data_IF_063452365504
#
_entry.id   IF_063452365504
#
_cell.length_a   1.000
_cell.length_b   1.000
_cell.length_c   1.000
_cell.angle_alpha   90.00
_cell.angle_beta   90.00
_cell.angle_gamma   90.00
#
_symmetry.space_group_name_H-M   'P 1'
#
loop_
_entity.id
_entity.type
_entity.pdbx_description
1 polymer ?
#
# COMPACT_ATOMS: atom_id res chain seq x y z
N UNK A 1 8.78 24.62 12.35
CA UNK A 1 9.19 24.11 11.36
C UNK A 1 7.91 23.09 10.60
N UNK A 2 7.56 23.04 9.76
CA UNK A 2 6.48 22.44 9.25
C UNK A 2 6.64 21.29 8.90
N UNK A 3 6.35 19.94 10.11
CA UNK A 3 6.02 18.69 9.79
C UNK A 3 4.84 18.49 9.13
N UNK A 4 5.10 18.20 7.74
CA UNK A 4 3.86 18.44 6.96
C UNK A 4 4.04 17.04 5.80
N UNK A 5 4.32 15.80 6.41
CA UNK A 5 4.09 14.63 5.33
C UNK A 5 4.06 13.60 7.07
N UNK A 6 3.65 12.52 6.78
CA UNK A 6 3.09 11.48 8.30
C UNK A 6 4.71 11.06 8.51
N UNK A 7 5.44 11.46 9.55
CA UNK A 7 6.70 10.93 9.85
C UNK A 7 6.37 9.20 10.10
N UNK A 8 7.66 8.79 9.66
CA UNK A 8 7.49 7.35 10.30
C UNK A 8 7.81 6.91 11.63
N UNK A 9 7.97 7.99 12.28
CA UNK A 9 7.40 7.79 13.94
C UNK A 9 6.12 8.35 14.44
N UNK A 10 5.44 8.31 13.43
CA UNK A 10 3.64 9.05 13.86
C UNK A 10 3.28 8.03 14.76
N UNK A 11 2.65 8.81 15.86
CA UNK A 11 1.98 7.97 16.76
C UNK A 11 0.38 7.01 16.22
N UNK A 12 0.82 5.74 17.03
CA UNK A 12 -0.44 5.08 15.85
C UNK A 12 -1.40 4.71 16.98
N UNK A 13 -2.31 5.13 17.56
CA UNK A 13 -3.28 4.02 18.18
C UNK A 13 -3.45 2.89 18.22
N UNK A 14 -3.64 1.96 19.33
CA UNK A 14 -3.50 1.15 20.12
C UNK A 14 -4.84 -0.26 19.05
N UNK A 15 -6.06 0.67 18.19
CA UNK A 15 -6.87 -0.14 17.18
C UNK A 15 -6.35 0.68 16.31
N UNK A 16 -5.52 1.69 15.96
CA UNK A 16 -5.26 2.49 14.55
C UNK A 16 -4.50 1.67 13.65
N UNK A 17 -4.08 2.68 12.64
CA UNK A 17 -3.28 1.77 11.35
C UNK A 17 -2.36 2.83 11.28
N UNK A 18 -0.92 2.63 10.62
CA UNK A 18 -0.16 3.53 9.71
C UNK A 18 0.29 2.48 8.56
N UNK A 19 0.36 3.12 7.21
CA UNK A 19 0.98 2.53 6.59
C UNK A 19 1.59 3.25 5.36
N UNK A 20 2.59 3.32 4.96
CA UNK A 20 3.42 3.65 3.98
C UNK A 20 3.64 3.02 2.51
N UNK A 21 2.58 3.37 1.76
CA UNK A 21 2.48 2.77 -0.28
C UNK A 21 3.54 3.18 -1.21
N UNK A 22 4.22 2.66 -1.75
CA UNK A 22 4.59 2.88 -2.98
C UNK A 22 4.13 2.15 -4.09
N UNK A 23 4.34 2.53 -5.16
CA UNK A 23 4.34 2.00 -6.77
C UNK A 23 4.88 2.36 -7.28
N UNK A 24 5.38 1.64 -8.77
CA UNK A 24 6.17 1.61 -9.91
C UNK A 24 5.74 1.31 -11.15
N UNK A 25 5.08 2.01 -11.83
CA UNK A 25 4.90 1.73 -13.29
C UNK A 25 6.21 1.70 -14.15
N UNK A 26 6.74 0.47 -14.12
CA UNK A 26 8.13 0.20 -15.22
C UNK A 26 7.46 0.77 -16.34
N UNK A 27 8.59 1.79 -17.54
CA UNK A 27 9.05 2.43 -18.22
C UNK A 27 8.82 1.40 -19.80
N UNK A 28 8.92 0.10 -19.66
CA UNK A 28 9.06 -1.36 -20.37
C UNK A 28 7.21 -1.90 -20.78
N UNK A 29 6.67 -1.37 -19.57
CA UNK A 29 4.98 -1.69 -19.83
C UNK A 29 4.80 -2.94 -19.29
N UNK A 30 6.07 -3.75 -19.03
CA UNK A 30 5.51 -5.19 -18.80
C UNK A 30 6.08 -5.25 -17.47
N UNK A 31 6.58 -4.43 -16.62
CA UNK A 31 6.87 -4.67 -15.02
C UNK A 31 5.97 -3.63 -14.46
N UNK A 32 5.67 -3.69 -12.79
CA UNK A 32 5.33 -3.05 -12.15
C UNK A 32 5.43 -3.79 -10.53
N UNK A 33 5.76 -2.54 -9.52
CA UNK A 33 6.08 -2.94 -8.38
C UNK A 33 5.12 -2.52 -7.32
N UNK A 34 5.00 -3.17 -6.04
CA UNK A 34 3.75 -2.13 -5.05
C UNK A 34 5.03 -2.53 -3.65
N UNK A 35 5.04 -1.78 -3.03
CA UNK A 35 5.53 -1.90 -1.48
C UNK A 35 4.77 -1.58 -0.50
N UNK A 36 4.50 -2.12 0.39
CA UNK A 36 3.76 -1.17 1.74
C UNK A 36 4.48 -1.72 3.08
N UNK A 37 4.64 -0.80 3.87
CA UNK A 37 5.12 -0.88 4.88
C UNK A 37 3.77 -0.53 6.16
N UNK A 38 3.58 -1.37 7.18
CA UNK A 38 2.53 -1.34 7.99
C UNK A 38 2.87 -1.36 9.25
N UNK A 39 2.24 -0.20 10.26
CA UNK A 39 2.28 -0.12 11.82
C UNK A 39 1.08 -0.43 12.08
N UNK A 40 0.18 -1.67 12.35
CA UNK A 40 -0.60 -2.20 12.74
C UNK A 40 -1.65 -2.40 11.22
N UNK A 41 -0.95 -3.72 10.99
CA UNK A 41 -1.82 -3.84 9.45
C UNK A 41 -2.87 -4.18 9.79
N UNK A 42 -3.61 -3.38 8.84
CA UNK A 42 -5.29 -2.87 9.07
C UNK A 42 -6.25 -4.22 8.20
N UNK A 43 -5.40 -4.83 7.46
CA UNK A 43 -5.73 -6.72 6.80
C UNK A 43 -5.44 -7.90 7.50
N UNK A 44 -4.96 -7.40 8.64
CA UNK A 44 -4.48 -9.14 9.79
C UNK A 44 -5.43 -9.37 10.39
N UNK A 45 -6.32 -10.42 10.28
CA UNK A 45 -7.00 -11.69 10.85
C UNK A 45 -7.05 -11.65 12.28
N UNK A 46 -5.33 -11.64 12.58
CA UNK A 46 -5.33 -11.29 13.82
C UNK A 46 -5.11 -10.19 14.51
N UNK A 47 -4.81 -8.93 14.33
CA UNK A 47 -4.51 -7.95 14.64
C UNK A 47 -6.32 -7.41 14.49
N UNK A 48 -7.23 -7.83 13.80
CA UNK A 48 -8.57 -7.59 13.62
C UNK A 48 -9.43 -8.30 14.71
N UNK A 49 -8.92 -9.83 14.89
CA UNK A 49 -9.54 -10.69 16.10
C UNK A 49 -8.84 -10.27 17.53
N UNK A 50 -7.98 -9.78 17.80
CA UNK A 50 -7.53 -9.00 18.87
C UNK A 50 -8.49 -7.84 19.45
N UNK A 51 -7.57 -7.03 18.22
CA UNK A 51 -9.04 -5.65 18.46
C UNK A 51 -10.83 -6.20 19.07
N UNK A 52 -11.43 -6.66 18.55
CA UNK A 52 -12.74 -7.41 18.51
C UNK A 52 -12.80 -8.38 19.65
N UNK A 53 -11.76 -9.10 20.32
CA UNK A 53 -11.43 -9.34 21.59
C UNK A 53 -11.34 -8.92 22.90
N UNK A 54 -10.66 -7.62 22.47
CA UNK A 54 -10.21 -6.90 23.64
C UNK A 54 -11.23 -6.05 24.20
N UNK A 55 -12.43 -5.55 22.76
CA UNK A 55 -13.75 -4.40 23.18
C UNK A 55 -14.79 -5.66 23.57
N UNK A 56 -14.88 -7.04 23.20
CA UNK A 56 -15.88 -8.30 24.10
C UNK A 56 -15.44 -7.72 25.36
N UNK A 57 -14.28 -8.43 25.76
CA UNK A 57 -13.80 -8.34 26.96
C UNK A 57 -13.48 -6.90 27.94
N UNK A 58 -13.73 -6.28 27.39
CA UNK A 58 -13.27 -4.92 27.91
C UNK A 58 -11.93 -4.77 28.80
N UNK A 59 -10.92 -5.19 28.16
CA UNK A 59 -9.78 -4.88 27.87
C UNK A 59 -8.63 -3.83 27.73
N UNK A 60 -8.15 -3.60 27.47
CA UNK A 60 -6.62 -2.66 26.46
C UNK A 60 -6.81 -3.44 25.09
N UNK A 61 -6.73 -2.63 24.26
CA UNK A 61 -6.36 -2.68 22.93
C UNK A 61 -5.45 -3.18 22.79
N UNK A 62 -5.07 -3.86 21.56
CA UNK A 62 -3.98 -4.49 21.11
C UNK A 62 -2.86 -3.44 20.93
N UNK A 63 -1.50 -3.42 20.83
CA UNK A 63 -0.43 -2.19 20.60
C UNK A 63 -0.31 -2.35 18.37
N UNK A 64 -0.86 -1.62 17.94
CA UNK A 64 -0.51 -1.85 16.53
C UNK A 64 0.70 -2.25 15.90
N UNK A 65 1.94 -1.79 17.08
CA UNK A 65 3.05 -2.16 16.88
C UNK A 65 3.30 -3.75 16.99
N UNK A 66 2.32 -4.79 17.78
CA UNK A 66 2.38 -5.99 17.42
C UNK A 66 1.67 -6.75 16.11
N UNK A 67 1.43 -5.73 15.14
CA UNK A 67 0.75 -6.08 14.08
C UNK A 67 1.75 -5.44 12.81
N UNK A 68 3.05 -5.31 12.91
CA UNK A 68 3.53 -4.24 12.11
C UNK A 68 3.64 -5.37 10.27
N UNK A 69 3.49 -5.18 9.43
CA UNK A 69 4.11 -5.90 8.54
C UNK A 69 4.95 -5.19 7.04
N UNK A 70 4.83 -6.16 6.02
CA UNK A 70 6.09 -5.47 4.88
C UNK A 70 4.94 -6.63 3.98
N UNK A 71 4.07 -5.61 3.12
CA UNK A 71 3.90 -6.47 1.45
C UNK A 71 4.71 -5.75 0.30
N UNK A 72 5.10 -7.15 -0.33
CA UNK A 72 6.00 -6.41 -1.66
C UNK A 72 5.34 -7.22 -3.00
N UNK A 73 5.58 -6.70 -4.06
CA UNK A 73 4.25 -7.22 -5.34
C UNK A 73 5.52 -6.73 -6.24
N UNK A 74 5.68 -7.97 -6.78
CA UNK A 74 6.12 -7.96 -8.55
C UNK A 74 5.56 -8.36 -9.83
N UNK A 75 5.05 -7.42 -10.42
CA UNK A 75 4.45 -8.10 -11.49
C UNK A 75 5.21 -7.86 -12.99
N UNK A 76 4.79 -9.03 -13.83
CA UNK A 76 5.77 -9.29 -14.69
C UNK A 76 5.19 -9.85 -16.03
N UNK A 77 3.96 -8.65 -16.30
CA UNK A 77 3.09 -9.51 -17.56
C UNK A 77 1.91 -9.62 -17.14
N UNK A 78 1.47 -11.22 -17.21
CA UNK A 78 0.77 -11.52 -16.62
C UNK A 78 0.62 -12.52 -15.62
N UNK A 79 2.05 -12.62 -14.98
CA UNK A 79 2.82 -13.57 -13.63
C UNK A 79 2.75 -12.15 -12.61
N UNK A 80 2.95 -12.75 -11.43
CA UNK A 80 2.68 -11.70 -10.61
C UNK A 80 3.60 -12.72 -9.09
N UNK A 81 4.47 -11.83 -8.44
CA UNK A 81 5.21 -12.65 -7.34
C UNK A 81 4.91 -11.99 -6.26
N UNK A 82 3.92 -12.29 -4.87
CA UNK A 82 3.32 -11.32 -4.04
C UNK A 82 3.53 -12.22 -2.78
N UNK A 83 4.14 -11.24 -1.31
CA UNK A 83 4.74 -12.01 -0.63
C UNK A 83 4.15 -10.61 0.28
N UNK A 84 3.86 -10.78 1.96
CA UNK A 84 3.26 -10.46 2.88
C UNK A 84 3.57 -11.15 4.43
N UNK A 85 4.47 -10.53 5.04
CA UNK A 85 5.22 -10.83 5.73
C UNK A 85 4.81 -9.79 6.96
N UNK A 86 4.01 -10.27 8.43
CA UNK A 86 3.57 -9.40 9.45
C UNK A 86 4.74 -10.36 10.61
N UNK A 87 5.17 -9.18 11.55
CA UNK A 87 6.06 -9.56 12.71
C UNK A 87 5.42 -8.35 13.80
N UNK A 88 6.20 -8.62 15.28
CA UNK A 88 5.67 -8.01 16.13
C UNK A 88 7.19 -7.25 16.02
N UNK A 89 6.88 -6.05 16.42
CA UNK A 89 7.69 -5.16 16.55
C UNK A 89 7.77 -4.07 15.47
N UNK A 90 8.60 -3.13 15.90
CA UNK A 90 9.26 -2.10 14.43
C UNK A 90 10.33 -1.36 15.63
N UNK A 91 11.21 -1.17 14.26
CA UNK A 91 12.31 -0.04 15.21
C UNK A 91 12.29 1.21 13.99
N UNK A 92 11.75 2.86 15.04
CA UNK A 92 11.58 3.84 13.83
C UNK A 92 11.95 5.36 14.16
N UNK A 93 12.25 6.24 13.89
CA UNK A 93 11.85 7.61 14.40
C UNK A 93 11.36 8.12 12.82
N UNK A 94 11.91 9.49 12.87
CA UNK A 94 11.12 10.46 12.04
C UNK A 94 11.48 10.06 10.54
N UNK A 95 12.53 9.49 10.51
CA UNK A 95 13.38 9.20 8.55
C UNK A 95 13.33 7.87 8.71
N UNK A 96 13.32 6.93 9.14
CA UNK A 96 13.51 5.57 9.27
C UNK A 96 12.22 4.52 10.20
N UNK A 97 12.00 3.73 9.14
CA UNK A 97 11.10 2.36 10.08
C UNK A 97 11.69 1.09 9.41
N UNK A 98 11.99 0.48 10.54
CA UNK A 98 12.23 -0.95 10.30
C UNK A 98 11.29 -1.84 10.72
N UNK A 99 11.17 -3.15 9.78
CA UNK A 99 10.47 -3.84 9.98
C UNK A 99 11.28 -5.47 9.91
N UNK A 100 11.20 -6.33 10.80
CA UNK A 100 12.39 -7.11 10.64
C UNK A 100 13.26 -6.73 9.73
N UNK A 101 14.03 -7.79 8.60
CA UNK A 101 15.28 -7.52 7.52
C UNK A 101 14.78 -6.09 6.55
N UNK A 102 13.23 -5.98 6.54
CA UNK A 102 13.43 -4.50 5.82
C UNK A 102 13.14 -3.08 6.22
N UNK A 103 13.61 -2.39 5.11
CA UNK A 103 13.61 -0.91 5.80
C UNK A 103 13.19 0.13 5.00
N UNK A 104 12.40 1.20 5.35
CA UNK A 104 11.87 2.71 4.52
C UNK A 104 12.34 3.56 5.07
N UNK A 105 13.32 4.04 4.10
CA UNK A 105 13.87 5.54 4.70
C UNK A 105 13.15 6.57 3.96
N UNK A 106 13.13 7.86 4.20
CA UNK A 106 12.93 9.07 4.40
C UNK A 106 13.75 10.06 4.20
N UNK A 107 14.46 10.58 3.06
CA UNK A 107 15.07 12.10 3.09
C UNK A 107 14.88 12.56 1.32
N UNK A 108 15.68 13.21 1.21
CA UNK A 108 15.51 13.89 -0.35
C UNK A 108 15.13 12.69 -1.02
N UNK A 109 15.25 11.76 -1.07
CA UNK A 109 14.65 10.12 -1.93
C UNK A 109 14.26 9.13 -0.62
N UNK A 110 13.16 8.93 -1.24
CA UNK A 110 12.53 7.04 -0.67
C UNK A 110 12.87 5.70 -0.75
N UNK A 111 13.76 4.84 0.31
CA UNK A 111 13.95 4.39 -0.41
C UNK A 111 13.51 2.69 0.32
N UNK A 112 13.22 1.97 -0.24
CA UNK A 112 12.27 0.98 0.60
C UNK A 112 13.28 -0.16 0.45
N UNK A 113 14.24 -0.90 1.16
CA UNK A 113 14.37 -2.23 1.17
C UNK A 113 13.55 -3.20 1.91
N UNK A 114 13.37 -4.46 1.40
CA UNK A 114 12.64 -5.22 1.79
C UNK A 114 13.34 -6.70 1.31
N UNK A 115 13.05 -7.56 2.32
CA UNK A 115 13.37 -8.97 2.03
C UNK A 115 12.18 -9.39 2.84
N UNK A 116 11.00 -10.73 1.96
CA UNK A 116 9.81 -10.99 2.05
C UNK A 116 10.21 -12.21 1.32
N UNK A 117 8.72 -13.13 1.78
CA UNK A 117 8.99 -14.63 0.70
C UNK A 117 7.04 -14.46 0.63
N UNK A 118 6.99 -15.69 -0.06
CA UNK A 118 5.62 -15.70 -0.45
C UNK A 118 4.92 -16.57 0.63
N UNK A 119 3.60 -16.92 0.75
CA UNK A 119 3.09 -17.56 2.16
C UNK A 119 3.70 -19.11 2.11
N UNK A 120 3.10 -19.30 1.18
CA UNK A 120 3.12 -20.65 0.53
C UNK A 120 4.28 -21.71 0.25
N UNK A 121 4.82 -21.05 -0.47
CA UNK A 121 5.91 -21.15 -1.23
C UNK A 121 7.50 -21.41 -0.98
N UNK A 122 7.07 -19.96 0.03
CA UNK A 122 8.65 -19.37 0.67
C UNK A 122 9.52 -18.95 -0.34
N UNK A 123 8.84 -18.46 -1.76
CA UNK A 123 9.42 -17.84 -3.06
C UNK A 123 9.82 -16.42 -2.35
N UNK A 124 11.73 -16.10 -2.48
CA UNK A 124 11.99 -14.98 -1.81
C UNK A 124 11.66 -13.87 -2.99
N UNK A 125 11.53 -12.44 -2.31
CA UNK A 125 11.39 -11.00 -3.51
C UNK A 125 12.05 -10.31 -1.96
N UNK A 126 12.94 -10.00 -3.00
CA UNK A 126 14.33 -9.11 -1.85
C UNK A 126 15.06 -8.12 -2.93
N UNK A 127 15.11 -6.71 -2.48
CA UNK A 127 15.84 -5.80 -2.75
C UNK A 127 15.32 -4.64 -2.52
N UNK A 128 15.54 -3.71 -3.45
CA UNK A 128 14.96 -2.10 -3.40
C UNK A 128 14.29 -1.38 -4.22
N UNK A 129 13.51 -0.79 -3.76
CA UNK A 129 12.77 0.62 -4.84
C UNK A 129 13.71 1.90 -3.97
N UNK A 130 14.07 2.54 -4.99
CA UNK A 130 14.33 3.94 -4.93
C UNK A 130 13.32 4.70 -5.94
N UNK A 131 12.71 5.63 -4.85
CA UNK A 131 12.38 6.83 -5.37
C UNK A 131 12.71 8.13 -5.42
N UNK A 132 12.72 8.49 -6.57
CA UNK A 132 13.21 10.05 -6.46
C UNK A 132 11.59 10.89 -6.91
N UNK A 133 10.86 11.30 -6.04
CA UNK A 133 10.09 12.41 -5.89
C UNK A 133 10.24 14.11 -6.99
N UNK A 134 9.63 14.47 -7.80
CA UNK A 134 9.82 15.43 -7.89
C UNK A 134 9.84 16.61 -6.83
N UNK A 135 9.13 16.51 -6.35
CA UNK A 135 8.73 17.43 -4.95
C UNK A 135 8.21 16.45 -4.10
N UNK A 136 8.28 16.81 -2.68
CA UNK A 136 7.44 16.03 -1.76
C UNK A 136 6.12 17.00 -1.69
N UNK A 137 5.25 16.84 -1.40
CA UNK A 137 3.71 17.51 -0.98
C UNK A 137 3.11 17.59 0.38
N UNK A 138 2.76 18.72 0.98
CA UNK A 138 2.25 18.49 1.80
C UNK A 138 1.04 18.86 1.80
N UNK A 139 -0.31 18.03 1.56
CA UNK A 139 -1.29 18.57 1.25
C UNK A 139 -2.33 17.04 1.81
N UNK A 140 -2.47 16.55 3.14
CA UNK A 140 -3.26 15.67 3.60
C UNK A 140 -4.61 15.97 3.62
N UNK A 141 -5.41 15.12 3.41
CA UNK A 141 -7.12 14.76 3.61
C UNK A 141 -7.58 13.73 4.09
N UNK A 142 -8.69 14.09 4.80
CA UNK A 142 -9.39 13.15 5.54
C UNK A 142 -10.40 12.31 5.50
N UNK A 143 -10.31 11.06 4.57
CA UNK A 143 -10.72 10.17 3.86
C UNK A 143 -12.52 9.78 4.52
N UNK A 144 -12.85 9.99 6.14
CA UNK A 144 -13.71 10.29 6.65
C UNK A 144 -14.57 11.41 7.08
N UNK A 145 -15.98 11.75 7.64
CA UNK A 145 -16.31 12.74 8.50
C UNK A 145 -15.87 12.79 9.94
N UNK A 146 -15.56 11.55 10.20
CA UNK A 146 -14.81 11.81 11.56
C UNK A 146 -13.68 11.88 12.33
N UNK A 147 -12.79 12.23 10.77
CA UNK A 147 -11.60 12.99 10.95
C UNK A 147 -10.38 11.77 11.46
N UNK A 148 -11.23 10.52 11.51
CA UNK A 148 -10.21 9.09 11.90
C UNK A 148 -9.20 8.37 11.06
N UNK A 149 -9.42 9.09 9.99
CA UNK A 149 -8.83 8.24 8.75
C UNK A 149 -8.34 9.41 7.96
N UNK A 150 -6.91 9.93 7.90
CA UNK A 150 -6.17 10.66 7.10
C UNK A 150 -4.95 10.03 6.01
N UNK A 151 -4.86 10.65 4.75
CA UNK A 151 -4.38 10.20 3.60
C UNK A 151 -3.37 11.40 3.37
N UNK A 152 -2.16 11.11 3.05
CA UNK A 152 -0.93 11.75 3.02
C UNK A 152 -0.63 11.55 1.95
N UNK A 153 -0.51 12.28 0.40
CA UNK A 153 0.04 11.72 -0.38
C UNK A 153 1.67 12.96 -1.15
N UNK A 154 2.60 12.10 0.05
CA UNK A 154 3.76 12.60 -0.02
C UNK A 154 4.52 13.15 -1.07
N UNK A 155 4.87 11.94 -2.50
CA UNK A 155 5.37 12.01 -3.50
C UNK A 155 4.49 11.40 -4.50
N UNK A 156 3.57 12.12 -4.98
CA UNK A 156 2.77 11.83 -5.64
C UNK A 156 3.13 11.77 -7.37
N UNK A 157 4.47 12.53 -7.62
CA UNK A 157 4.76 12.90 -8.92
C UNK A 157 6.83 12.08 -8.69
N UNK A 158 6.70 11.34 -9.12
CA UNK A 158 8.42 10.41 -9.10
C UNK A 158 8.74 9.60 -10.01
N UNK A 159 10.21 9.97 -10.03
CA UNK A 159 10.43 8.23 -10.89
C UNK A 159 10.85 7.34 -9.99
N UNK A 160 10.93 5.99 -10.21
CA UNK A 160 11.69 5.40 -9.39
C UNK A 160 12.55 4.44 -10.22
N UNK A 161 13.53 3.84 -9.44
CA UNK A 161 14.69 2.54 -9.52
C UNK A 161 14.05 1.37 -8.74
N UNK A 162 13.83 0.33 -9.25
CA UNK A 162 13.45 -0.95 -8.67
C UNK A 162 14.69 -1.69 -8.93
N UNK A 163 15.58 -2.16 -8.06
CA UNK A 163 16.34 -3.06 -8.14
C UNK A 163 16.55 -3.99 -7.13
N UNK A 164 15.95 -5.65 -8.07
CA UNK A 164 15.87 -6.93 -7.25
C UNK A 164 17.03 -7.79 -6.90
N UNK A 165 17.49 -8.16 -6.19
CA UNK A 165 18.76 -9.32 -5.83
C UNK A 165 17.62 -10.80 -5.94
N UNK A 166 16.57 -10.87 -5.71
CA UNK A 166 15.65 -12.05 -6.22
C UNK A 166 14.58 -11.40 -6.58
N UNK A 167 14.08 -11.43 -7.99
CA UNK A 167 14.69 -12.61 -8.76
C UNK A 167 15.70 -12.11 -9.84
N UNK A 168 16.75 -11.21 -9.37
CA UNK A 168 17.44 -10.49 -10.39
C UNK A 168 17.08 -9.65 -11.24
N UNK A 169 16.61 -8.57 -10.88
CA UNK A 169 15.60 -7.73 -11.82
C UNK A 169 15.73 -5.88 -11.42
N UNK A 170 16.05 -5.36 -12.77
CA UNK A 170 16.16 -4.12 -12.58
C UNK A 170 15.59 -3.37 -13.33
N UNK A 171 14.28 -2.35 -13.26
CA UNK A 171 13.93 -1.70 -13.75
C UNK A 171 13.39 -0.19 -13.52
N UNK A 172 13.18 0.52 -14.27
CA UNK A 172 12.64 1.96 -14.28
C UNK A 172 11.67 2.56 -14.48
N UNK A 173 10.54 3.24 -13.72
CA UNK A 173 9.44 3.65 -14.26
C UNK A 173 8.85 4.88 -13.34
N UNK A 174 7.88 5.30 -13.72
CA UNK A 174 7.17 6.27 -12.48
C UNK A 174 6.29 5.56 -11.63
N UNK A 175 6.52 6.72 -10.57
CA UNK A 175 6.45 6.29 -9.25
C UNK A 175 5.38 7.32 -8.41
N UNK A 176 4.79 6.50 -7.12
CA UNK A 176 4.07 7.32 -6.56
C UNK A 176 4.35 6.92 -5.28
N UNK A 177 3.99 7.83 -3.50
CA UNK A 177 4.60 7.51 -2.75
C UNK A 177 3.27 8.48 -1.90
N UNK A 178 3.07 7.74 -0.56
CA UNK A 178 2.45 8.17 0.11
C UNK A 178 2.27 7.21 1.10
N UNK A 179 1.61 8.14 2.51
CA UNK A 179 0.78 7.34 3.62
C UNK A 179 -0.53 7.55 3.94
N UNK A 180 -1.22 6.59 5.02
CA UNK A 180 -2.47 7.12 5.52
C UNK A 180 -2.16 6.12 6.97
N UNK A 181 -2.93 7.25 8.00
CA UNK A 181 -3.08 7.55 9.29
C UNK A 181 -4.59 6.60 9.37
N UNK A 182 -5.02 5.63 10.86
CA UNK A 182 -6.23 5.83 11.12
C UNK A 182 -5.76 5.58 12.57
N UNK A 183 -6.88 6.28 13.31
CA UNK A 183 -6.95 6.68 14.83
C UNK A 183 -7.94 5.25 15.25
N UNK A 184 -8.54 4.16 14.36
CA UNK A 184 -9.39 2.92 14.59
C UNK A 184 -9.31 2.10 13.16
N UNK A 185 -9.75 0.82 13.08
CA UNK A 185 -10.14 -0.11 12.14
C UNK A 185 -10.56 0.51 10.93
N UNK A 186 -10.09 0.19 10.00
CA UNK A 186 -10.54 0.30 7.91
C UNK A 186 -11.84 -0.54 8.52
N UNK A 187 -12.35 -1.10 8.96
CA UNK A 187 -13.62 -1.78 9.21
C UNK A 187 -14.32 -0.84 10.23
N UNK A 188 -14.54 -0.15 10.48
CA UNK A 188 -15.06 1.02 11.04
C UNK A 188 -15.64 2.01 10.62
N UNK A 189 -14.47 2.84 9.81
CA UNK A 189 -15.20 4.12 9.04
C UNK A 189 -15.78 3.81 7.66
N UNK A 190 -15.33 2.17 6.98
CA UNK A 190 -15.69 2.35 5.56
C UNK A 190 -16.93 1.37 4.97
N UNK A 191 -17.04 1.00 3.97
CA UNK A 191 -17.94 0.20 3.42
C UNK A 191 -16.78 0.05 2.26
N UNK A 192 -16.42 0.91 1.28
CA UNK A 192 -15.79 0.70 0.08
C UNK A 192 -14.67 1.85 -0.25
N UNK A 193 -14.29 1.77 -0.73
CA UNK A 193 -12.93 2.68 -1.31
C UNK A 193 -12.34 2.74 -2.58
N UNK A 194 -12.51 3.80 -3.89
CA UNK A 194 -11.52 3.45 -4.81
C UNK A 194 -10.23 4.13 -4.66
N UNK A 195 -9.50 3.88 -5.51
CA UNK A 195 -8.05 4.84 -5.66
C UNK A 195 -7.72 4.69 -6.44
N UNK A 196 -7.29 5.75 -7.71
CA UNK A 196 -6.20 5.67 -9.23
C UNK A 196 -5.37 6.63 -9.09
N UNK A 197 -3.89 6.15 -9.35
CA UNK A 197 -3.20 7.33 -9.82
C UNK A 197 -2.91 7.13 -11.35
N UNK A 198 -3.18 8.63 -12.24
CA UNK A 198 -2.77 7.95 -13.46
C UNK A 198 -1.44 9.39 -13.71
N UNK A 199 -0.64 9.04 -13.99
CA UNK A 199 0.87 9.51 -14.09
C UNK A 199 0.61 9.99 -15.46
N UNK A 200 0.83 11.51 -15.40
CA UNK A 200 1.59 12.53 -17.17
C UNK A 200 2.88 12.57 -16.68
N UNK A 201 3.06 13.60 -17.72
CA UNK A 201 4.25 14.18 -18.11
C UNK A 201 4.95 15.02 -17.07
N UNK A 202 3.98 16.07 -16.65
CA UNK A 202 4.48 17.27 -15.53
C UNK A 202 3.62 17.32 -14.87
N UNK A 203 2.76 16.08 -14.60
CA UNK A 203 1.87 16.38 -13.30
C UNK A 203 0.74 14.76 -13.26
N UNK A 204 0.67 14.44 -11.88
CA UNK A 204 0.14 12.60 -11.71
C UNK A 204 -1.63 13.62 -11.30
N UNK A 205 -2.69 12.81 -11.68
CA UNK A 205 -4.18 13.09 -11.12
C UNK A 205 -4.18 11.71 -10.33
N UNK A 206 -4.75 11.97 -9.17
CA UNK A 206 -5.23 11.40 -8.00
C UNK A 206 -6.38 11.48 -7.75
N UNK A 207 -7.01 10.12 -7.88
CA UNK A 207 -8.79 9.79 -7.58
C UNK A 207 -8.54 9.16 -5.93
N UNK A 208 -9.18 9.33 -4.87
CA UNK A 208 -9.42 8.47 -3.54
C UNK A 208 -10.60 8.97 -3.82
N UNK A 209 -11.93 7.54 -3.84
CA UNK A 209 -13.43 8.06 -3.39
C UNK A 209 -13.76 7.16 -1.92
N UNK A 210 -14.09 7.12 -1.37
CA UNK A 210 -14.26 6.58 -0.15
C UNK A 210 -16.23 6.53 -0.06
N UNK A 211 -16.65 5.18 0.66
CA UNK A 211 -18.17 5.33 0.81
C UNK A 211 -18.16 4.43 2.62
N UNK A 212 -18.80 5.58 3.11
CA UNK A 212 -18.79 4.88 4.60
C UNK A 212 -19.92 4.09 4.80
N UNK A 213 -19.76 3.61 6.46
CA UNK A 213 -20.97 2.48 6.58
C UNK A 213 -22.82 3.25 6.78
N UNK A 214 -22.65 4.40 6.47
CA UNK A 214 -23.91 4.68 5.63
C UNK A 214 -24.39 4.78 4.52
N UNK A 215 -23.51 4.82 3.54
CA UNK A 215 -23.13 5.44 2.50
C UNK A 215 -22.71 6.76 2.01
N UNK A 216 -22.32 7.30 2.50
CA UNK A 216 -21.94 8.14 2.17
C UNK A 216 -20.60 8.81 1.45
N UNK A 217 -20.69 9.63 0.58
CA UNK A 217 -19.33 9.15 -0.20
C UNK A 217 -18.33 10.65 0.04
N UNK A 218 -17.21 10.35 0.04
CA UNK A 218 -15.98 11.38 0.08
C UNK A 218 -15.64 11.30 -1.39
N UNK A 219 -15.10 12.75 -2.05
CA UNK A 219 -14.73 11.99 -3.02
C UNK A 219 -13.19 12.90 -3.40
N UNK A 220 -11.81 12.76 -3.42
CA UNK A 220 -10.94 13.72 -3.86
C UNK A 220 -10.59 13.27 -5.45
N UNK A 221 -10.52 14.28 -6.20
CA UNK A 221 -9.85 14.32 -7.59
C UNK A 221 -8.85 15.72 -6.97
N UNK A 222 -7.54 15.11 -7.21
CA UNK A 222 -6.57 16.22 -7.20
C UNK A 222 -5.20 16.13 -8.05
N UNK A 223 -4.88 17.08 -8.41
CA UNK A 223 -3.90 17.14 -9.65
C UNK A 223 -2.38 17.27 -8.71
N UNK A 224 -1.64 16.76 -9.58
CA UNK A 224 -0.29 17.55 -8.23
C UNK A 224 0.99 17.34 -9.32
N UNK A 225 1.06 18.77 -9.07
CA UNK A 225 1.99 18.98 -10.16
C UNK A 225 3.74 18.89 -9.97
N UNK A 226 5.05 18.50 -10.90
CA UNK A 226 6.17 18.20 -11.16
C UNK A 226 6.93 19.41 -9.97
N UNK A 227 6.06 20.32 -9.92
CA UNK A 227 6.88 21.71 -8.73
C UNK A 227 6.18 21.27 -7.82
N UNK A 228 5.59 20.57 -7.47
CA UNK A 228 4.51 20.55 -5.86
C UNK A 228 3.59 21.25 -5.91
N UNK A 229 2.69 21.80 -6.85
CA UNK A 229 2.03 22.37 -7.03
C UNK A 229 0.23 21.33 -6.85
N UNK A 230 -0.69 21.48 -5.74
CA UNK A 230 -1.49 20.81 -5.87
C UNK A 230 -2.71 21.65 -6.30
N UNK A 231 -3.63 20.97 -7.39
CA UNK A 231 -5.28 21.34 -7.63
C UNK A 231 -6.01 20.65 -7.99
N UNK A 232 -7.46 21.00 -7.70
CA UNK A 232 -9.05 19.93 -7.84
C UNK A 232 -8.67 19.68 -8.90
N UNK A 233 -8.71 18.21 -9.41
CA UNK A 233 -8.77 18.02 -11.12
C UNK A 233 -10.56 18.21 -11.56
N UNK A 234 -10.64 18.36 -12.91
CA UNK A 234 -11.54 18.55 -14.20
C UNK A 234 -12.88 17.76 -12.89
N UNK A 235 -13.48 18.16 -13.69
CA UNK A 235 -15.19 17.41 -12.86
C UNK A 235 -15.29 15.84 -13.94
N UNK A 236 -15.12 14.60 -13.11
CA UNK A 236 -14.98 13.87 -13.41
C UNK A 236 -16.50 12.88 -13.50
N UNK A 237 -16.49 11.95 -14.44
CA UNK A 237 -18.03 11.38 -14.65
C UNK A 237 -17.36 9.55 -13.97
N UNK A 238 -18.63 9.29 -13.77
CA UNK A 238 -17.99 7.98 -13.18
C UNK A 238 -18.64 6.60 -14.53
N UNK A 239 -17.37 5.97 -13.71
CA UNK A 239 -17.27 5.01 -15.18
C UNK A 239 -17.11 3.12 -14.77
N UNK A 240 -17.92 2.56 -15.22
CA UNK A 240 -18.14 0.90 -14.86
C UNK A 240 -16.73 0.30 -15.57
N UNK A 241 -16.49 -0.24 -14.52
CA UNK A 241 -15.02 -1.47 -14.54
C UNK A 241 -15.71 -2.86 -14.80
N UNK A 242 -15.28 -3.55 -15.77
CA UNK A 242 -15.28 -5.19 -15.91
C UNK A 242 -15.12 -5.74 -13.81
N UNK A 243 -16.24 -6.77 -13.68
CA UNK A 243 -16.17 -7.34 -12.31
C UNK A 243 -15.00 -7.99 -12.41
N UNK A 244 -14.13 -7.89 -10.97
CA UNK A 244 -13.37 -8.91 -10.35
C UNK A 244 -13.53 -10.20 -10.25
N UNK A 245 -12.64 -11.23 -10.47
CA UNK A 245 -12.67 -12.80 -10.25
C UNK A 245 -13.83 -13.17 -9.36
N UNK A 246 -13.80 -12.29 -8.33
CA UNK A 246 -14.54 -12.85 -7.13
C UNK A 246 -15.88 -12.11 -7.22
N UNK A 247 -16.36 -11.38 -8.21
CA UNK A 247 -17.51 -10.97 -9.06
C UNK A 247 -17.35 -9.80 -8.03
N UNK A 248 -16.66 -8.52 -7.61
CA UNK A 248 -16.95 -7.14 -6.87
C UNK A 248 -17.13 -6.21 -7.95
N UNK A 249 -18.35 -5.66 -8.17
CA UNK A 249 -18.22 -4.58 -8.79
C UNK A 249 -17.23 -3.82 -8.94
N UNK A 250 -16.74 -2.83 -9.84
CA UNK A 250 -15.65 -1.61 -9.73
C UNK A 250 -16.06 -0.58 -10.82
N UNK A 251 -15.37 0.45 -10.30
CA UNK A 251 -15.78 1.66 -11.10
C UNK A 251 -15.04 2.50 -10.70
N UNK A 252 -14.67 3.59 -11.35
CA UNK A 252 -13.64 4.61 -11.28
C UNK A 252 -14.65 5.90 -11.90
N UNK A 253 -13.58 6.80 -11.84
CA UNK A 253 -14.36 7.89 -12.20
C UNK A 253 -12.93 8.68 -13.76
N UNK A 254 -13.07 9.37 -14.57
CA UNK A 254 -12.27 9.82 -15.51
C UNK A 254 -13.03 11.45 -15.81
N UNK A 255 -12.39 12.12 -16.57
CA UNK A 255 -12.76 13.29 -17.18
C UNK A 255 -13.58 13.34 -18.14
N UNK A 256 -14.40 14.11 -18.25
CA UNK A 256 -15.94 14.20 -18.96
C UNK A 256 -14.93 13.49 -21.38
N UNK A 257 -16.26 12.71 -21.26
CA UNK A 257 -15.78 12.27 -22.64
C UNK A 257 -14.89 10.95 -22.48
N UNK A 258 -13.76 10.76 -21.07
CA UNK A 258 -12.93 9.87 -21.44
C UNK A 258 -13.84 8.28 -21.62
N UNK A 259 -13.06 7.37 -21.71
CA UNK A 259 -13.35 5.92 -21.94
C UNK A 259 -12.26 4.87 -21.92
N UNK A 260 -12.92 3.60 -20.94
CA UNK A 260 -11.74 2.96 -20.26
C UNK A 260 -11.26 1.97 -21.72
N UNK A 261 -10.48 2.19 -22.42
CA UNK A 261 -10.20 0.92 -23.19
C UNK A 261 -9.78 -0.18 -23.01
N UNK A 262 -9.18 -0.35 -21.93
CA UNK A 262 -8.73 -1.54 -21.64
C UNK A 262 -8.32 -1.82 -19.96
N UNK A 263 -8.72 -2.98 -19.43
CA UNK A 263 -8.51 -3.09 -17.93
C UNK A 263 -7.36 -4.43 -18.09
N UNK A 264 -6.26 -4.29 -17.18
CA UNK A 264 -5.70 -5.32 -16.79
C UNK A 264 -5.71 -5.64 -15.99
N UNK A 265 -5.75 -6.29 -15.09
CA UNK A 265 -6.35 -6.78 -13.74
C UNK A 265 -4.73 -7.34 -13.14
N UNK A 266 -4.33 -6.82 -12.52
CA UNK A 266 -2.91 -7.72 -11.80
C UNK A 266 -2.82 -8.30 -10.20
N UNK A 267 -4.16 -7.75 -9.60
CA UNK A 267 -3.99 -8.44 -8.51
C UNK A 267 -6.11 -8.39 -8.11
N UNK A 268 -6.31 -9.92 -7.43
CA UNK A 268 -7.77 -9.77 -7.91
C UNK A 268 -7.59 -10.88 -6.30
N UNK A 269 -7.95 -10.40 -5.23
CA UNK A 269 -8.69 -10.64 -3.95
C UNK A 269 -10.23 -11.09 -3.66
N UNK A 270 -10.87 -11.42 -2.97
CA UNK A 270 -12.33 -11.90 -2.37
C UNK A 270 -12.60 -10.13 -1.84
N UNK A 271 -11.61 -9.37 -1.85
CA UNK A 271 -12.31 -8.23 -0.73
C UNK A 271 -11.39 -6.84 -1.46
N UNK A 272 -10.15 -7.40 -2.49
CA UNK A 272 -9.26 -5.83 -3.09
C UNK A 272 -9.12 -6.52 -4.01
N UNK A 273 -8.87 -5.45 -5.20
CA UNK A 273 -8.52 -5.60 -6.78
C UNK A 273 -7.65 -4.22 -6.73
N UNK A 274 -6.47 -4.57 -7.46
CA UNK A 274 -5.73 -4.08 -8.18
C UNK A 274 -5.61 -3.97 -10.09
N UNK A 275 -5.77 -2.73 -10.29
CA UNK A 275 -5.82 -3.23 -12.14
C UNK A 275 -4.60 -1.68 -12.65
N UNK A 276 -4.33 -2.04 -13.87
CA UNK A 276 -3.81 -1.36 -14.54
C UNK A 276 -5.03 -0.84 -16.29
N UNK A 277 -5.26 0.26 -15.75
CA UNK A 277 -6.21 0.64 -16.51
C UNK A 277 -5.84 1.91 -17.68
N UNK A 278 -6.53 1.47 -19.08
CA UNK A 278 -6.22 2.57 -19.97
C UNK A 278 -7.30 3.22 -20.43
N UNK A 279 -7.32 4.56 -20.25
CA UNK A 279 -8.09 5.89 -20.08
C UNK A 279 -8.02 6.06 -22.03
N UNK A 280 -8.47 6.83 -22.68
CA UNK A 280 -8.70 7.64 -23.89
C UNK A 280 -9.65 8.38 -24.09
N UNK A 281 -9.40 9.66 -24.21
CA UNK A 281 -10.33 11.04 -24.25
C UNK A 281 -9.82 12.30 -24.48
N UNK A 282 -10.45 13.32 -24.96
CA UNK A 282 -9.93 14.57 -24.55
C UNK A 282 -8.84 14.71 -25.44
N UNK A 283 -8.23 14.19 -26.77
CA UNK A 283 -7.07 14.32 -27.34
C UNK A 283 -5.70 13.15 -26.13
N UNK A 284 -6.53 12.42 -25.65
CA UNK A 284 -4.87 12.59 -24.75
C UNK A 284 -4.84 10.27 -24.20
N UNK A 285 -4.45 9.95 -24.02
CA UNK A 285 -4.20 8.56 -24.03
C UNK A 285 -3.54 8.83 -22.72
N UNK A 286 -4.11 7.92 -21.75
CA UNK A 286 -3.39 7.66 -20.16
C UNK A 286 -3.48 6.34 -19.64
N UNK A 287 -2.51 5.81 -19.19
CA UNK A 287 -2.70 4.45 -18.30
C UNK A 287 -2.56 5.11 -16.97
N UNK A 288 -3.68 4.01 -15.94
CA UNK A 288 -3.45 4.62 -14.71
C UNK A 288 -3.57 2.97 -13.86
N UNK A 289 -3.13 3.37 -12.27
CA UNK A 289 -2.70 2.25 -11.51
C UNK A 289 -4.57 2.51 -10.81
N UNK A 290 -5.86 1.52 -11.05
CA UNK A 290 -6.48 1.43 -9.96
C UNK A 290 -6.64 0.51 -9.27
N UNK A 291 -7.08 0.88 -7.91
CA UNK A 291 -7.20 0.16 -6.79
C UNK A 291 -8.85 -0.31 -6.24
N UNK A 292 -9.69 -1.34 -5.70
CA UNK A 292 -10.95 -0.93 -4.66
C UNK A 292 -10.30 -2.21 -3.88
N UNK A 293 -11.08 -1.57 -2.83
CA UNK A 293 -11.60 -1.89 -1.38
C UNK A 293 -12.88 -2.16 -0.90
N UNK A 294 -13.33 -3.08 -0.99
CA UNK A 294 -14.76 -4.18 -0.30
C UNK A 294 -14.44 -3.79 1.02
N UNK A 295 -14.54 -3.40 1.88
CA UNK A 295 -14.43 -3.19 3.40
C UNK A 295 -15.22 -4.12 4.13
N UNK A 296 -16.87 -4.27 3.16
CA UNK A 296 -17.78 -5.23 3.78
C UNK A 296 -17.35 -6.20 3.53
N UNK A 297 -16.57 -7.14 2.89
CA UNK A 297 -16.24 -8.29 2.52
C UNK A 297 -14.91 -8.70 3.41
N UNK A 298 -14.68 -7.68 3.66
CA UNK A 298 -13.02 -7.95 4.28
C UNK A 298 -13.38 -7.92 6.15
N UNK A 299 -14.67 -7.56 6.39
CA UNK A 299 -15.56 -8.10 7.34
C UNK A 299 -15.91 -9.43 7.67
N UNK A 300 -15.53 -9.84 6.67
CA UNK A 300 -16.57 -11.61 6.49
C UNK A 300 -15.74 -12.34 7.20
N UNK A 301 -16.17 -13.38 7.98
CA UNK A 301 -15.33 -14.29 8.37
C UNK A 301 -14.76 -15.26 7.52
N UNK A 302 -14.85 -15.52 6.32
CA UNK A 302 -14.34 -16.38 5.28
C UNK A 302 -13.48 -15.38 4.34
N UNK A 303 -13.22 -13.82 4.31
CA UNK A 303 -12.52 -13.52 3.67
C UNK A 303 -11.01 -13.33 5.07
N UNK A 304 -11.25 -12.88 6.18
CA UNK A 304 -10.39 -13.22 7.05
C UNK A 304 -10.28 -14.89 7.13
N UNK A 305 -10.64 -15.80 7.34
CA UNK A 305 -9.84 -16.80 7.26
C UNK A 305 -9.11 -16.99 6.34
N UNK A 306 -9.10 -17.06 4.86
CA UNK A 306 -8.47 -16.78 3.46
C UNK A 306 -7.23 -16.38 3.99
N UNK A 307 -7.08 -15.06 4.45
CA UNK A 307 -5.98 -14.26 4.66
C UNK A 307 -4.84 -14.54 5.55
N UNK A 308 -5.41 -15.56 6.42
CA UNK A 308 -4.27 -16.61 7.44
C UNK A 308 -3.71 -17.24 6.43
N UNK A 309 -4.05 -17.73 5.27
CA UNK A 309 -3.19 -18.56 4.72
C UNK A 309 -2.29 -17.70 3.43
N UNK A 310 -2.47 -16.00 3.35
CA UNK A 310 -2.38 -15.46 2.52
C UNK A 310 -0.95 -14.62 3.18
N UNK A 311 -0.25 -14.78 4.65
CA UNK A 311 0.34 -14.26 5.23
C UNK A 311 1.29 -14.99 6.21
N UNK A 312 2.83 -14.96 5.88
CA UNK A 312 3.56 -15.24 6.88
C UNK A 312 3.63 -14.73 8.43
N UNK A 313 3.33 -14.98 9.29
CA UNK A 313 3.70 -14.53 10.55
C UNK A 313 4.53 -15.07 11.18
N UNK A 314 5.45 -14.15 11.24
CA UNK A 314 7.16 -14.77 11.92
C UNK A 314 6.79 -14.08 13.73
N UNK A 315 6.65 -14.58 14.76
CA UNK A 315 6.45 -14.61 15.71
C UNK A 315 7.73 -13.57 16.50
N UNK A 316 8.93 -14.05 16.02
CA UNK A 316 10.53 -13.21 16.40
C UNK A 316 11.05 -12.91 15.39
N UNK A 317 11.92 -11.76 15.44
CA UNK A 317 12.95 -11.46 14.88
C UNK A 317 14.01 -11.40 15.60
N UNK A 318 14.13 -11.94 16.87
CA UNK A 318 15.24 -12.36 17.39
C UNK A 318 16.24 -13.22 17.28
N UNK A 319 17.15 -13.21 16.76
CA UNK A 319 18.44 -13.59 16.42
C UNK A 319 18.97 -14.16 15.00
N UNK A 320 19.35 -14.15 13.97
CA UNK A 320 20.30 -14.58 13.36
C UNK A 320 20.79 -15.54 13.78
N UNK A 321 21.11 -16.78 13.09
CA UNK A 321 21.97 -17.85 13.99
C UNK A 321 23.50 -17.96 13.96
N UNK A 322 23.94 -17.70 15.02
CA UNK A 322 25.49 -17.48 14.95
C UNK A 322 25.88 -18.84 14.53
N UNK A 323 26.35 -19.09 13.30
CA UNK A 323 26.72 -20.78 12.92
C UNK A 323 28.65 -20.34 13.57
N UNK A 324 28.78 -20.52 14.60
CA UNK A 324 29.96 -20.69 15.34
C UNK A 324 30.43 -22.03 15.25
N UNK A 325 31.13 -22.42 13.75
CA UNK A 325 31.97 -23.51 13.70
C UNK A 325 32.94 -23.35 15.09
N UNK A 326 32.38 -24.00 16.28
CA UNK A 326 33.87 -24.27 17.16
C UNK A 326 34.44 -25.91 16.28
N UNK A 327 35.81 -25.31 15.49
CA UNK A 327 36.37 -26.03 15.03
C UNK A 327 37.49 -26.73 16.43
N UNK A 328 37.27 -27.94 16.86
CA UNK A 328 37.84 -28.62 17.96
C UNK A 328 39.54 -28.88 17.67
N UNK A 329 39.86 -28.31 17.81
CA UNK A 329 41.94 -28.47 17.81
C UNK A 329 41.76 -29.80 18.29
N UNK A 330 42.68 -30.73 18.30
CA UNK A 330 43.15 -31.77 19.10
C UNK A 330 44.30 -31.26 19.78
N UNK A 331 44.24 -31.91 21.12
CA UNK A 331 45.23 -31.87 22.28
C UNK A 331 44.89 -32.81 23.21
N UNK A 332 45.13 -34.01 23.29
CA UNK A 332 45.66 -35.07 24.58
C UNK A 332 45.49 -36.12 23.70
#
# INVERSE_FOLDING_TARGET
>A
MASLSLPLAADVARSGYAWWYLDVLGDDGHHAATVIFFVGNPFSPFYLRAVRRAEREQRELPAAQGFCAVNAVLYRGRRKLWTFDELCGCERDDERLAIGPSSLTLGERVVADFSTRSPLLGVPLRGRVIVEPARFVDEPHWLDAREQHRWYPMAPHSRARVELDEPALCFEGRAYFDGNRGAEPLTRGFSRWYWMRSPGETSTEVIYDTVDAAGAERRYDRVFGADGSCSAAEASERLALPRTRWLIARETRAGRGERVTRVRTVESAPFYSRAIVELDGAGRRREAMHELMDVDRLRGRLVQAAFYLRMRRARDAGAAPRLGLRTRLLGG
#
